data_IF_309421104139
#
_entry.id   IF_309421104139
#
_cell.length_a   1.000
_cell.length_b   1.000
_cell.length_c   1.000
_cell.angle_alpha   90.00
_cell.angle_beta   90.00
_cell.angle_gamma   90.00
#
_symmetry.space_group_name_H-M   'P 1'
#
loop_
_entity.id
_entity.type
_entity.pdbx_description
1 polymer ?
#
# COMPACT_ATOMS: atom_id res chain seq x y z
N UNK A 1 3.20 8.26 23.62
CA UNK A 1 1.74 8.65 23.80
C UNK A 1 1.72 9.89 25.02
N UNK A 2 2.99 10.16 25.90
CA UNK A 2 2.93 11.03 26.99
C UNK A 2 2.64 12.44 26.26
N UNK A 3 2.69 12.47 25.14
CA UNK A 3 2.94 14.42 24.37
C UNK A 3 1.49 14.87 24.37
N UNK A 4 0.62 13.85 23.86
CA UNK A 4 -0.57 14.35 23.40
C UNK A 4 -1.91 14.63 24.39
N UNK A 5 -1.44 13.71 25.40
CA UNK A 5 -2.46 13.87 26.63
C UNK A 5 -2.49 15.09 27.25
N UNK A 6 -1.25 15.92 27.57
CA UNK A 6 -0.91 16.66 28.27
C UNK A 6 -1.73 17.92 28.25
N UNK A 7 -2.30 18.36 26.91
CA UNK A 7 -2.48 19.90 26.84
C UNK A 7 -4.27 20.25 26.63
N UNK A 8 -5.17 18.57 26.69
CA UNK A 8 -6.60 18.77 26.64
C UNK A 8 -7.00 17.88 26.92
N UNK A 9 -7.94 17.98 28.08
CA UNK A 9 -9.12 17.02 28.88
C UNK A 9 -9.87 16.44 28.15
N UNK A 10 -9.47 15.77 26.87
CA UNK A 10 -9.72 14.92 25.61
C UNK A 10 -9.10 13.70 25.48
N UNK A 11 -9.68 12.57 24.81
CA UNK A 11 -9.31 11.20 25.16
C UNK A 11 -8.44 11.67 23.34
N UNK A 12 -7.52 11.62 22.62
CA UNK A 12 -7.02 11.25 22.27
C UNK A 12 -6.38 9.83 21.76
N UNK A 13 -6.81 8.98 20.40
CA UNK A 13 -6.77 7.82 19.81
C UNK A 13 -5.45 7.99 18.84
N UNK A 14 -4.67 7.12 18.69
CA UNK A 14 -3.60 7.46 17.69
C UNK A 14 -3.28 6.24 16.76
N UNK A 15 -3.70 6.26 15.57
CA UNK A 15 -3.23 5.34 14.49
C UNK A 15 -2.75 5.18 13.29
N UNK A 16 -2.37 4.35 12.96
CA UNK A 16 -1.25 4.29 11.70
C UNK A 16 -2.45 4.85 10.78
N UNK A 17 -1.98 5.73 9.39
CA UNK A 17 -2.20 6.05 8.10
C UNK A 17 -3.28 5.47 6.92
N UNK A 18 -2.39 4.46 6.80
CA UNK A 18 -3.33 3.08 6.37
C UNK A 18 -4.43 2.70 6.71
N UNK A 19 -4.39 2.77 7.51
CA UNK A 19 -5.66 2.02 9.17
C UNK A 19 -6.90 3.47 9.00
N UNK A 20 -6.29 3.95 9.08
CA UNK A 20 -6.84 5.75 9.70
C UNK A 20 -7.88 5.61 7.93
N UNK A 21 -7.16 5.27 6.68
CA UNK A 21 -8.01 5.51 4.91
C UNK A 21 -8.48 4.54 5.18
N UNK A 22 -8.32 3.22 5.11
CA UNK A 22 -8.97 2.14 5.27
C UNK A 22 -10.45 2.47 6.25
N UNK A 23 -10.40 2.91 7.27
CA UNK A 23 -11.74 3.33 8.43
C UNK A 23 -12.28 4.31 7.69
N UNK A 24 -11.56 5.38 7.14
CA UNK A 24 -12.17 6.60 6.18
C UNK A 24 -13.13 6.20 5.15
N UNK A 25 -12.57 5.07 4.13
CA UNK A 25 -13.19 4.74 3.30
C UNK A 25 -14.68 3.56 3.50
N UNK A 26 -14.46 2.72 4.40
CA UNK A 26 -15.15 1.75 5.29
C UNK A 26 -16.25 2.80 5.88
N UNK A 27 -16.23 3.69 6.18
CA UNK A 27 -17.04 4.49 7.08
C UNK A 27 -18.15 5.68 6.56
N UNK A 28 -17.27 6.23 5.46
CA UNK A 28 -17.84 7.76 4.77
C UNK A 28 -17.52 7.40 3.12
N UNK A 29 -16.39 6.77 2.83
CA UNK A 29 -16.04 6.47 1.54
C UNK A 29 -16.79 5.81 0.47
N UNK A 30 -15.78 5.08 -0.44
CA UNK A 30 -16.52 4.35 -1.44
C UNK A 30 -16.63 2.38 -1.09
N UNK A 31 -15.83 2.46 0.36
CA UNK A 31 -16.26 0.86 0.71
C UNK A 31 -17.41 1.28 1.41
N UNK A 32 -18.18 1.92 2.07
CA UNK A 32 -19.42 1.77 2.46
C UNK A 32 -20.43 0.95 2.21
N UNK A 33 -21.18 0.09 3.60
CA UNK A 33 -21.57 -1.31 3.50
C UNK A 33 -20.63 -2.52 2.86
N UNK A 34 -19.65 -2.64 2.89
CA UNK A 34 -18.94 -3.56 2.89
C UNK A 34 -18.42 -4.27 3.87
N UNK A 35 -18.49 -5.70 3.94
CA UNK A 35 -18.23 -6.41 5.03
C UNK A 35 -16.19 -6.29 5.23
N UNK A 36 -16.08 -6.12 4.36
CA UNK A 36 -14.56 -6.96 3.92
C UNK A 36 -13.90 -5.55 3.17
N UNK A 37 -13.49 -4.85 3.81
CA UNK A 37 -12.59 -3.17 3.22
C UNK A 37 -10.74 -3.40 3.15
N UNK A 38 -10.22 -3.62 2.16
CA UNK A 38 -8.99 -3.44 2.19
C UNK A 38 -8.48 -2.51 1.31
N UNK A 39 -7.43 -1.65 2.23
CA UNK A 39 -7.03 -0.20 1.48
C UNK A 39 -5.64 -0.60 1.44
N UNK A 40 -4.99 -0.01 0.28
CA UNK A 40 -3.77 -0.09 -0.34
C UNK A 40 -3.55 0.86 -0.84
N UNK A 41 -2.75 1.37 0.61
CA UNK A 41 -2.22 3.39 -0.14
C UNK A 41 -0.50 3.18 -0.59
N UNK A 42 -0.79 3.75 -2.09
CA UNK A 42 0.65 3.66 -3.21
C UNK A 42 1.14 6.20 -2.85
N UNK A 43 2.13 5.30 -1.96
CA UNK A 43 2.92 7.08 -1.67
C UNK A 43 4.34 6.55 -1.98
N UNK A 44 5.02 7.01 -0.94
CA UNK A 44 6.36 7.16 -0.88
C UNK A 44 6.62 6.03 -0.25
N UNK A 45 6.07 5.15 0.35
CA UNK A 45 6.02 3.65 0.35
C UNK A 45 4.49 2.96 0.27
N UNK A 46 4.69 2.04 0.74
CA UNK A 46 3.16 1.15 0.83
C UNK A 46 3.01 0.53 1.71
N UNK A 47 1.62 1.34 2.17
CA UNK A 47 1.05 0.96 3.19
C UNK A 47 -0.80 0.03 3.21
N UNK A 48 -1.40 -0.80 4.06
CA UNK A 48 -2.16 -1.58 3.46
C UNK A 48 -2.82 -1.61 5.60
N UNK A 49 -4.43 -1.02 5.41
CA UNK A 49 -5.40 -1.24 6.27
C UNK A 49 -6.63 -2.13 5.71
N UNK A 50 -6.69 -3.08 6.79
CA UNK A 50 -8.14 -3.75 6.85
C UNK A 50 -8.86 -3.54 7.58
N UNK A 51 -10.67 -3.61 7.06
CA UNK A 51 -11.51 -3.55 8.01
C UNK A 51 -12.21 -4.54 7.79
N UNK A 52 -12.86 -5.46 9.19
CA UNK A 52 -13.79 -6.29 8.84
C UNK A 52 -14.80 -5.75 9.98
N UNK A 53 -16.48 -5.81 9.11
CA UNK A 53 -17.52 -5.65 9.99
C UNK A 53 -17.10 -4.25 10.51
N UNK A 54 -16.79 -3.30 9.99
CA UNK A 54 -16.95 -1.91 10.49
C UNK A 54 -15.24 -1.64 11.30
N UNK A 55 -14.62 -2.92 11.57
CA UNK A 55 -14.10 -3.13 12.86
C UNK A 55 -12.06 -2.95 12.20
N UNK A 56 -11.20 -2.08 12.45
CA UNK A 56 -10.10 -2.56 11.70
C UNK A 56 -9.50 -3.97 12.60
N UNK A 57 -9.01 -4.51 11.74
CA UNK A 57 -8.15 -6.15 11.67
C UNK A 57 -6.30 -4.94 12.22
N UNK A 58 -5.79 -5.34 13.25
CA UNK A 58 -4.70 -4.87 13.79
C UNK A 58 -4.12 -6.32 13.11
N UNK A 59 -2.45 -5.97 13.44
CA UNK A 59 -1.38 -6.90 13.56
C UNK A 59 -1.03 -7.16 14.99
N UNK A 60 -0.11 -8.32 14.98
CA UNK A 60 0.19 -8.69 16.59
C UNK A 60 0.93 -7.58 17.05
N UNK A 61 0.55 -7.19 18.63
CA UNK A 61 0.76 -5.76 19.17
C UNK A 61 0.28 -4.99 18.80
N UNK A 62 -1.11 -4.96 17.97
CA UNK A 62 -1.95 -3.92 17.62
C UNK A 62 -1.07 -2.93 16.33
N UNK A 63 -0.13 -3.73 15.66
CA UNK A 63 0.81 -2.80 14.55
C UNK A 63 -0.29 -2.45 13.35
N UNK A 64 -0.11 -2.04 12.47
CA UNK A 64 -1.22 -2.18 11.47
C UNK A 64 -0.54 -3.10 10.77
N UNK A 65 -1.26 -4.03 9.42
CA UNK A 65 -0.99 -4.40 8.28
C UNK A 65 0.51 -4.36 7.80
N UNK A 66 2.09 -4.95 7.39
CA UNK A 66 3.25 -4.18 7.57
C UNK A 66 2.49 -5.05 5.95
N UNK A 67 1.54 -5.09 5.44
CA UNK A 67 1.55 -6.20 3.73
C UNK A 67 2.43 -5.28 2.70
N UNK A 68 2.63 -4.22 2.87
CA UNK A 68 4.01 -4.00 1.86
C UNK A 68 5.30 -4.58 1.82
N UNK A 69 5.31 -5.13 2.85
CA UNK A 69 6.57 -6.29 2.71
C UNK A 69 6.37 -7.46 2.64
N UNK A 70 5.17 -8.06 2.19
CA UNK A 70 5.37 -8.88 1.10
C UNK A 70 5.90 -9.31 0.30
N UNK A 71 6.96 -10.73 0.60
CA UNK A 71 7.93 -10.56 -0.47
C UNK A 71 7.23 -11.10 -2.68
N UNK A 72 7.11 -10.86 -3.50
CA UNK A 72 6.80 -10.99 -4.33
C UNK A 72 7.60 -11.59 -5.64
N UNK A 73 8.80 -10.45 -5.52
CA UNK A 73 9.89 -11.40 -6.45
C UNK A 73 11.27 -11.76 -5.56
N UNK A 74 11.11 -12.83 -5.16
CA UNK A 74 12.72 -13.46 -4.13
C UNK A 74 14.32 -12.61 -4.53
N UNK A 75 14.48 -12.30 -5.95
CA UNK A 75 15.29 -12.13 -6.77
C UNK A 75 15.26 -10.67 -7.02
N UNK A 76 14.22 -9.72 -6.34
CA UNK A 76 14.13 -8.40 -6.21
C UNK A 76 14.96 -7.18 -5.55
N UNK A 77 15.06 -5.89 -5.55
CA UNK A 77 15.65 -5.12 -4.27
C UNK A 77 15.93 -5.55 -3.29
N UNK A 78 16.44 -5.21 -2.41
CA UNK A 78 16.88 -5.29 -0.78
C UNK A 78 16.09 -3.90 -0.30
N UNK A 79 14.62 -4.59 0.35
CA UNK A 79 13.70 -4.00 1.32
C UNK A 79 14.72 -3.50 2.94
N UNK A 80 14.43 -2.39 3.43
CA UNK A 80 15.44 -1.95 4.41
C UNK A 80 14.66 -2.79 5.55
N UNK A 81 13.59 -3.52 5.52
CA UNK A 81 12.81 -4.76 6.56
C UNK A 81 13.72 -6.02 6.08
N UNK A 82 14.90 -6.11 5.91
CA UNK A 82 15.79 -6.89 5.21
C UNK A 82 15.67 -8.21 4.32
N UNK A 83 14.11 -7.83 3.48
CA UNK A 83 13.72 -9.28 2.60
C UNK A 83 14.39 -8.94 1.13
N UNK A 84 13.76 -9.58 -0.10
CA UNK A 84 14.15 -9.35 -1.30
C UNK A 84 12.99 -8.89 -1.62
N UNK A 85 13.16 -8.01 -2.33
CA UNK A 85 11.87 -7.96 -3.46
C UNK A 85 10.29 -7.80 -2.75
N UNK A 86 10.13 -7.35 -1.69
CA UNK A 86 9.17 -6.56 -0.83
C UNK A 86 8.09 -5.92 -2.01
N UNK A 87 7.09 -5.69 -1.99
CA UNK A 87 5.89 -4.86 -2.85
C UNK A 87 6.40 -3.59 -2.62
N UNK A 88 6.92 -3.11 -1.53
CA UNK A 88 7.10 -1.77 -1.64
C UNK A 88 8.17 -1.07 -2.31
N UNK A 89 9.61 -1.95 -2.35
CA UNK A 89 10.87 -1.69 -2.88
C UNK A 89 10.39 -1.94 -4.55
N UNK A 90 9.40 -2.42 -5.13
CA UNK A 90 8.94 -2.46 -6.69
C UNK A 90 7.96 -1.83 -6.81
N UNK A 91 7.15 -1.15 -6.41
CA UNK A 91 5.97 -0.07 -6.82
C UNK A 91 5.74 0.63 -6.00
N UNK A 92 6.28 1.36 -4.63
CA UNK A 92 6.13 2.95 -3.84
C UNK A 92 6.88 3.28 -5.11
N UNK A 93 5.83 4.95 -5.13
CA UNK A 93 6.36 6.17 -5.81
C UNK A 93 7.72 6.20 -5.71
N UNK A 94 8.19 6.03 -4.64
CA UNK A 94 10.02 5.88 -4.24
C UNK A 94 10.49 4.86 -4.95
N UNK A 95 10.47 3.76 -5.03
CA UNK A 95 10.78 2.90 -5.91
C UNK A 95 10.99 2.70 -7.24
N UNK A 96 9.82 3.56 -7.82
CA UNK A 96 9.24 3.71 -9.48
C UNK A 96 10.44 4.74 -9.80
N UNK A 97 10.13 5.75 -9.25
CA UNK A 97 11.40 6.75 -9.78
C UNK A 97 12.92 6.60 -9.08
N UNK A 98 13.36 5.55 -8.30
CA UNK A 98 14.65 5.59 -8.21
C UNK A 98 15.03 4.50 -9.27
N UNK A 99 14.35 3.42 -9.80
CA UNK A 99 14.19 2.95 -10.73
C UNK A 99 14.46 3.53 -12.26
N UNK A 100 13.66 4.48 -12.58
CA UNK A 100 13.93 4.84 -13.58
C UNK A 100 14.95 6.01 -13.56
N UNK A 101 14.96 6.42 -12.39
CA UNK A 101 16.17 7.41 -12.37
C UNK A 101 17.58 6.71 -12.87
N UNK A 102 17.44 5.41 -12.01
CA UNK A 102 18.90 4.56 -12.31
C UNK A 102 18.84 4.05 -13.81
N UNK A 103 17.61 3.93 -14.51
CA UNK A 103 17.77 3.40 -16.13
C UNK A 103 17.81 4.63 -16.76
N UNK A 104 18.07 5.86 -16.47
CA UNK A 104 18.15 6.92 -17.23
C UNK A 104 16.70 7.17 -18.37
N UNK A 105 15.56 7.20 -17.65
CA UNK A 105 14.15 7.26 -17.88
C UNK A 105 13.86 9.16 -17.46
N UNK A 106 14.34 9.40 -15.88
CA UNK A 106 14.25 10.52 -15.98
C UNK A 106 15.22 10.81 -15.00
N UNK A 107 15.50 12.31 -14.77
CA UNK A 107 16.47 13.06 -14.27
C UNK A 107 17.03 13.12 -12.54
N UNK A 108 17.55 13.04 -12.16
CA UNK A 108 17.23 13.61 -10.53
C UNK A 108 16.17 14.42 -9.91
N UNK A 109 15.39 13.89 -8.98
CA UNK A 109 14.48 14.97 -8.12
C UNK A 109 13.01 14.72 -9.12
N UNK A 110 12.89 13.83 -10.28
CA UNK A 110 11.59 13.42 -10.61
C UNK A 110 11.18 12.96 -10.30
N UNK A 111 9.99 12.59 -11.16
CA UNK A 111 8.22 12.24 -10.33
C UNK A 111 7.69 11.00 -10.70
N UNK A 112 6.98 10.16 -9.93
CA UNK A 112 6.16 8.79 -10.35
C UNK A 112 5.36 9.23 -11.51
N UNK A 113 4.62 10.39 -11.89
CA UNK A 113 3.66 11.26 -12.66
C UNK A 113 4.66 10.82 -14.01
N UNK A 114 5.69 11.77 -13.68
CA UNK A 114 6.93 12.06 -15.19
C UNK A 114 7.05 10.26 -15.65
N UNK A 115 7.32 9.49 -15.02
CA UNK A 115 7.87 7.92 -14.90
C UNK A 115 6.27 7.61 -16.08
N UNK A 116 5.36 7.29 -15.54
CA UNK A 116 3.75 7.15 -16.06
C UNK A 116 3.72 8.04 -17.43
N UNK A 117 4.18 9.26 -17.49
CA UNK A 117 3.92 10.06 -18.25
C UNK A 117 4.66 9.66 -20.11
N UNK A 118 5.96 8.98 -19.55
CA UNK A 118 6.63 8.21 -20.19
C UNK A 118 6.71 7.32 -20.55
N UNK A 119 5.61 6.18 -20.25
CA UNK A 119 5.53 4.87 -20.98
C UNK A 119 4.75 4.62 -21.93
N UNK A 120 4.29 5.71 -22.34
CA UNK A 120 4.15 5.71 -24.20
C UNK A 120 5.22 5.94 -25.38
N UNK A 121 6.28 6.76 -24.24
CA UNK A 121 7.73 6.78 -25.54
C UNK A 121 9.10 6.18 -25.05
N UNK A 122 8.90 5.48 -23.97
CA UNK A 122 10.03 5.13 -23.13
C UNK A 122 9.70 3.60 -22.87
N UNK A 123 10.43 2.44 -23.19
CA UNK A 123 9.86 0.88 -22.94
C UNK A 123 10.29 0.85 -21.91
N UNK A 124 11.56 1.31 -20.84
CA UNK A 124 12.07 1.22 -19.81
C UNK A 124 11.07 2.21 -18.83
N UNK A 125 10.53 2.65 -19.07
CA UNK A 125 9.50 3.54 -18.18
C UNK A 125 8.11 2.65 -18.10
N UNK A 126 7.60 2.45 -19.35
CA UNK A 126 7.04 1.23 -19.30
C UNK A 126 6.85 -0.45 -18.59
N UNK A 127 8.05 -0.75 -18.90
CA UNK A 127 8.59 -1.88 -18.12
C UNK A 127 8.49 -1.83 -16.16
N UNK A 128 8.78 -0.38 -15.98
CA UNK A 128 8.75 -0.28 -14.47
C UNK A 128 7.55 -0.39 -13.97
N UNK A 129 6.79 0.60 -14.69
CA UNK A 129 5.20 0.80 -14.27
C UNK A 129 4.57 -0.62 -14.18
N UNK A 130 5.13 -1.26 -15.46
CA UNK A 130 4.34 -2.66 -15.68
C UNK A 130 4.80 -3.79 -14.22
N UNK A 131 5.72 -3.55 -13.75
CA UNK A 131 6.37 -4.70 -12.46
C UNK A 131 5.94 -3.64 -11.48
N UNK A 132 5.53 -2.59 -11.11
CA UNK A 132 4.82 -1.96 -10.14
C UNK A 132 3.07 -2.80 -10.21
N UNK A 133 2.72 -2.48 -11.14
CA UNK A 133 1.37 -2.62 -11.32
C UNK A 133 1.75 -4.35 -11.04
N UNK A 134 1.91 -4.99 -11.17
CA UNK A 134 2.60 -6.84 -11.04
C UNK A 134 2.73 -7.27 -9.76
N UNK A 135 3.43 -6.20 -9.21
CA UNK A 135 3.62 -6.68 -7.74
C UNK A 135 2.64 -5.98 -6.72
N UNK A 136 1.66 -5.20 -7.24
CA UNK A 136 0.35 -4.76 -6.83
C UNK A 136 -0.53 -5.71 -6.89
N UNK A 137 -0.83 -5.77 -7.66
CA UNK A 137 -2.23 -6.91 -8.05
C UNK A 137 -1.65 -8.26 -7.54
N UNK A 138 -0.03 -8.59 -7.34
CA UNK A 138 0.18 -9.94 -5.90
C UNK A 138 -0.57 -9.40 -4.72
N UNK A 139 -0.16 -8.63 -4.41
CA UNK A 139 -0.30 -8.20 -3.05
C UNK A 139 -2.26 -8.40 -2.94
N UNK A 140 -2.67 -7.76 -3.59
CA UNK A 140 -4.03 -7.25 -3.91
C UNK A 140 -4.75 -9.01 -4.06
N UNK A 141 -4.15 -9.65 -4.91
CA UNK A 141 -5.04 -11.26 -4.71
C UNK A 141 -4.94 -11.29 -3.52
N UNK A 142 -3.72 -11.25 -2.86
CA UNK A 142 -2.98 -12.28 -1.57
C UNK A 142 -3.62 -11.62 -0.49
N UNK A 143 -4.13 -10.82 -0.89
CA UNK A 143 -5.34 -10.17 0.90
C UNK A 143 -6.22 -10.13 0.43
N UNK A 144 -6.77 -10.17 -0.62
CA UNK A 144 -8.42 -11.04 -0.71
C UNK A 144 -8.28 -12.21 -0.80
N UNK A 145 -7.57 -12.83 -1.28
CA UNK A 145 -7.26 -14.64 -0.89
C UNK A 145 -7.85 -14.71 0.86
N UNK A 146 -6.90 -13.73 1.78
CA UNK A 146 -7.10 -14.22 2.75
C UNK A 146 -7.80 -13.41 3.43
N UNK A 147 -8.60 -12.45 3.48
CA UNK A 147 -9.80 -11.62 3.97
C UNK A 147 -10.45 -11.96 3.14
N UNK A 148 -11.01 -12.71 2.52
CA UNK A 148 -12.46 -12.39 1.32
C UNK A 148 -13.27 -14.15 1.57
N UNK A 149 -11.96 -15.32 1.73
CA UNK A 149 -12.72 -16.59 1.33
C UNK A 149 -13.03 -16.68 0.23
N UNK A 150 -13.52 -18.56 0.00
CA UNK A 150 -14.26 -18.57 -1.60
C UNK A 150 -15.43 -18.58 -2.19
N UNK A 151 -16.46 -17.61 -1.07
CA UNK A 151 -17.31 -17.11 -1.07
C UNK A 151 -16.89 -15.46 -1.18
N UNK A 152 -16.88 -14.78 -2.56
CA UNK A 152 -16.75 -13.41 -2.83
C UNK A 152 -18.13 -13.04 -1.76
N UNK A 153 -18.06 -12.84 -0.30
CA UNK A 153 -19.06 -12.03 0.08
C UNK A 153 -19.08 -10.78 -0.84
N UNK A 154 -20.39 -10.47 -1.18
CA UNK A 154 -20.59 -9.31 -2.32
C UNK A 154 -20.02 -7.93 -1.96
N UNK A 155 -19.28 -7.55 -0.75
CA UNK A 155 -18.76 -6.94 -0.71
C UNK A 155 -17.23 -6.37 -0.24
N UNK A 156 -16.07 -7.32 -0.69
CA UNK A 156 -14.83 -6.99 -0.78
C UNK A 156 -14.70 -5.96 -1.81
N UNK A 157 -13.65 -4.81 -1.16
CA UNK A 157 -13.26 -3.92 -1.82
C UNK A 157 -11.80 -3.38 -1.73
N UNK A 158 -11.16 -3.47 -3.02
CA UNK A 158 -9.87 -2.86 -3.03
C UNK A 158 -9.83 -1.54 -3.47
N UNK A 159 -9.03 -0.65 -3.06
CA UNK A 159 -8.82 0.96 -2.56
C UNK A 159 -7.19 0.97 -3.12
#
# INVERSE_FOLDING_TARGET
MSALRSSADIEALVENDANAAALGEARFGAARDRAVVVCITVGTGIGVGVVRDGILVHGAHGTHPEAGHVVVDPDGPLCYCGAHGCVEVLASATAVVTAATAAGVIGAGGTAKQVHDATGADPRAAAIVARAHNALAALARTLVAVHAGRSVDAGAAVF
#
